data_IF_802213324953
#
_entry.id   IF_802213324953
#
_cell.length_a   1.000
_cell.length_b   1.000
_cell.length_c   1.000
_cell.angle_alpha   90.00
_cell.angle_beta   90.00
_cell.angle_gamma   90.00
#
_symmetry.space_group_name_H-M   'P 1'
#
loop_
_entity.id
_entity.type
_entity.pdbx_description
1 polymer ?
#
# COMPACT_ATOMS: atom_id res chain seq x y z
N UNK A 1 -15.73 -10.83 18.32
CA UNK A 1 -15.15 -12.59 17.62
C UNK A 1 -13.80 -12.65 18.10
N UNK A 2 -13.24 -14.01 17.67
CA UNK A 2 -12.18 -14.69 17.30
C UNK A 2 -11.40 -14.43 16.42
N UNK A 3 -10.49 -14.10 15.97
CA UNK A 3 -9.46 -15.05 14.88
C UNK A 3 -10.21 -15.91 14.13
N UNK A 4 -10.47 -16.05 13.10
CA UNK A 4 -11.29 -16.72 12.17
C UNK A 4 -12.58 -17.17 12.23
N UNK A 5 -13.30 -16.48 12.97
CA UNK A 5 -14.96 -16.21 13.27
C UNK A 5 -15.44 -15.12 11.66
N UNK A 6 -16.11 -16.31 11.52
CA UNK A 6 -16.77 -15.97 10.16
C UNK A 6 -18.17 -15.49 10.58
N UNK A 7 -18.62 -14.09 10.32
CA UNK A 7 -19.76 -13.69 10.99
C UNK A 7 -20.70 -13.16 9.50
N UNK A 8 -22.19 -13.55 9.53
CA UNK A 8 -23.20 -13.29 8.89
C UNK A 8 -23.64 -12.17 9.53
N UNK A 9 -23.56 -10.74 8.54
CA UNK A 9 -24.61 -9.50 9.18
C UNK A 9 -25.42 -9.15 8.09
N UNK A 10 -26.68 -9.35 8.95
CA UNK A 10 -28.36 -8.86 8.44
C UNK A 10 -28.50 -7.63 8.71
N UNK A 11 -28.54 -6.59 7.20
CA UNK A 11 -29.53 -5.28 7.68
C UNK A 11 -31.11 -5.15 7.25
N UNK A 12 -31.65 -5.00 7.98
CA UNK A 12 -33.51 -4.89 7.73
C UNK A 12 -33.94 -3.71 8.15
N UNK A 13 -34.42 -3.68 6.89
CA UNK A 13 -35.07 -1.73 6.91
C UNK A 13 -36.42 -1.98 6.80
N UNK A 14 -37.10 -1.69 7.56
CA UNK A 14 -38.81 -1.61 7.65
C UNK A 14 -39.05 0.14 7.35
N UNK A 15 -40.06 0.30 6.50
CA UNK A 15 -40.41 1.87 6.32
C UNK A 15 -42.53 1.57 6.24
N UNK A 16 -42.95 2.09 7.03
CA UNK A 16 -44.29 2.25 7.38
C UNK A 16 -45.06 3.63 7.95
N UNK A 17 -45.36 3.90 6.91
CA UNK A 17 -45.73 5.57 6.75
C UNK A 17 -44.58 6.66 6.97
N UNK A 18 -44.18 7.48 7.85
CA UNK A 18 -43.34 8.63 8.33
C UNK A 18 -42.61 7.52 9.05
N UNK A 19 -42.27 6.60 9.68
CA UNK A 19 -41.90 5.42 10.41
C UNK A 19 -40.68 4.92 9.42
N UNK A 20 -39.34 5.32 9.62
CA UNK A 20 -37.99 4.48 8.64
C UNK A 20 -37.56 3.26 10.16
N UNK A 21 -37.25 2.11 10.42
CA UNK A 21 -36.83 1.63 10.96
C UNK A 21 -35.66 0.54 10.91
N UNK A 22 -34.70 0.75 11.19
CA UNK A 22 -33.45 0.42 10.44
C UNK A 22 -32.89 -0.65 12.07
N UNK A 23 -32.70 -2.03 11.73
CA UNK A 23 -31.84 -3.57 12.39
C UNK A 23 -30.97 -3.68 11.72
N UNK A 24 -29.11 -3.82 12.65
CA UNK A 24 -28.49 -4.51 12.00
C UNK A 24 -28.47 -5.78 13.15
N UNK A 25 -28.43 -7.04 12.33
CA UNK A 25 -28.04 -8.23 13.56
C UNK A 25 -26.83 -9.01 12.31
N UNK A 26 -26.21 -9.43 13.91
CA UNK A 26 -25.10 -10.51 13.32
C UNK A 26 -25.12 -11.86 14.09
N UNK A 27 -24.75 -12.83 13.58
CA UNK A 27 -24.45 -13.88 13.99
C UNK A 27 -23.45 -14.30 13.23
N UNK A 28 -22.47 -15.87 14.44
CA UNK A 28 -21.51 -16.26 13.81
C UNK A 28 -22.09 -17.81 12.89
N UNK A 29 -21.47 -17.59 11.75
CA UNK A 29 -21.83 -18.78 10.82
C UNK A 29 -21.12 -20.24 11.43
N UNK A 30 -19.65 -19.69 11.12
CA UNK A 30 -18.37 -20.83 12.14
C UNK A 30 -17.56 -20.09 12.16
N UNK A 31 -16.63 -21.23 12.58
CA UNK A 31 -15.14 -20.87 12.97
C UNK A 31 -14.32 -21.57 11.54
N UNK A 32 -13.48 -20.60 11.14
CA UNK A 32 -12.01 -21.00 10.24
C UNK A 32 -10.72 -20.74 10.38
N UNK A 33 -10.07 -21.81 11.34
CA UNK A 33 -8.88 -21.03 11.63
C UNK A 33 -7.81 -20.72 10.38
N UNK A 34 -7.02 -19.30 10.58
CA UNK A 34 -6.57 -18.97 9.25
C UNK A 34 -5.81 -19.71 8.97
N UNK A 35 -4.87 -20.07 8.04
CA UNK A 35 -3.69 -21.06 7.50
C UNK A 35 -2.52 -20.15 8.10
N UNK A 36 -1.41 -20.62 8.62
CA UNK A 36 -0.10 -19.94 8.83
C UNK A 36 0.22 -18.42 7.67
N UNK A 37 -0.42 -19.16 6.46
CA UNK A 37 0.19 -18.48 5.23
C UNK A 37 -1.00 -17.37 5.42
N UNK A 38 -2.18 -17.14 5.52
CA UNK A 38 -2.71 -16.28 5.91
C UNK A 38 -2.65 -15.50 7.07
N UNK A 39 -1.96 -15.57 8.27
CA UNK A 39 -1.77 -14.88 9.68
C UNK A 39 -0.17 -14.37 9.53
N UNK A 40 0.81 -14.78 8.16
CA UNK A 40 1.75 -14.44 8.15
C UNK A 40 1.67 -12.87 7.27
N UNK A 41 0.34 -13.33 6.10
CA UNK A 41 -0.22 -12.11 5.29
C UNK A 41 -0.54 -11.42 5.60
N UNK A 42 -1.15 -11.54 6.81
CA UNK A 42 -1.89 -10.55 7.68
C UNK A 42 -0.81 -9.87 8.54
N UNK A 43 0.22 -9.99 8.79
CA UNK A 43 1.07 -9.59 10.09
C UNK A 43 2.27 -8.34 9.21
N UNK A 44 2.44 -8.96 7.80
CA UNK A 44 3.03 -8.43 7.21
C UNK A 44 2.77 -7.36 6.63
N UNK A 45 3.38 -6.24 6.42
CA UNK A 45 3.42 -5.05 5.89
C UNK A 45 3.31 -4.81 4.99
N UNK A 46 1.95 -4.08 3.87
CA UNK A 46 2.28 -3.77 2.37
C UNK A 46 2.84 -2.69 2.42
N UNK A 47 3.65 -2.82 1.49
CA UNK A 47 4.32 -1.59 0.47
C UNK A 47 3.39 -1.23 -0.62
N UNK A 48 3.31 -0.15 -0.80
CA UNK A 48 2.85 0.51 -2.55
C UNK A 48 3.90 1.60 -2.82
N UNK A 49 3.91 1.99 -4.14
CA UNK A 49 5.36 2.43 -4.54
C UNK A 49 4.27 3.29 -5.72
N UNK A 50 4.56 4.61 -5.86
CA UNK A 50 3.75 5.70 -6.72
C UNK A 50 5.36 6.37 -7.48
N UNK A 51 5.08 6.72 -8.32
CA UNK A 51 6.10 7.57 -9.40
C UNK A 51 5.72 7.91 -10.81
N UNK A 52 6.90 8.76 -11.31
CA UNK A 52 6.76 9.61 -12.40
C UNK A 52 6.08 8.85 -13.68
N UNK A 53 5.99 7.34 -14.07
CA UNK A 53 6.00 6.26 -14.86
C UNK A 53 4.54 6.95 -15.68
N UNK A 54 3.70 7.39 -14.69
CA UNK A 54 2.20 7.38 -14.79
C UNK A 54 1.56 8.81 -13.99
N UNK A 55 2.62 9.42 -13.84
CA UNK A 55 2.48 11.15 -13.29
C UNK A 55 1.84 11.00 -11.71
N UNK A 56 1.96 9.82 -11.38
CA UNK A 56 2.20 9.68 -9.44
C UNK A 56 0.45 10.16 -9.48
N UNK A 57 0.30 9.31 -10.55
CA UNK A 57 -1.62 9.11 -10.33
C UNK A 57 -2.00 7.65 -9.60
N UNK A 58 -1.15 7.20 -9.84
CA UNK A 58 -1.73 6.03 -8.85
C UNK A 58 -0.96 5.07 -7.96
N UNK A 59 -1.26 4.23 -7.38
CA UNK A 59 -0.20 3.93 -5.55
C UNK A 59 -0.77 2.73 -6.33
N UNK A 60 0.76 1.80 -6.67
CA UNK A 60 0.50 0.11 -7.15
C UNK A 60 1.32 -0.66 -5.55
N UNK A 61 0.29 -1.43 -5.46
CA UNK A 61 0.96 -2.38 -4.27
C UNK A 61 1.95 -3.43 -4.94
N UNK A 62 3.22 -3.12 -4.31
CA UNK A 62 3.91 -4.32 -4.42
C UNK A 62 3.78 -5.96 -3.89
N UNK A 63 4.47 -6.19 -5.03
CA UNK A 63 4.22 -8.14 -4.17
C UNK A 63 5.51 -8.58 -4.14
N UNK A 64 4.86 -9.37 -2.89
CA UNK A 64 5.71 -10.04 -1.70
C UNK A 64 6.07 -11.51 -2.36
N UNK A 65 7.56 -11.70 -2.71
CA UNK A 65 7.68 -12.78 -3.38
C UNK A 65 8.63 -14.21 -2.85
N UNK A 66 8.40 -13.97 -1.45
CA UNK A 66 8.97 -14.92 -0.48
C UNK A 66 10.24 -13.73 0.38
N UNK A 67 11.00 -12.84 -0.21
CA UNK A 67 11.91 -12.41 0.48
C UNK A 67 11.96 -10.73 0.40
N UNK A 68 11.37 -10.04 -0.83
CA UNK A 68 11.40 -8.89 -0.63
C UNK A 68 10.12 -8.28 -1.13
N UNK A 69 9.63 -6.97 -1.38
CA UNK A 69 8.54 -6.46 -2.15
C UNK A 69 8.92 -5.86 -3.26
N UNK A 70 8.19 -6.16 -4.49
CA UNK A 70 8.80 -6.01 -5.98
C UNK A 70 7.77 -5.51 -6.94
N UNK A 71 7.95 -4.49 -7.35
CA UNK A 71 7.53 -3.84 -8.17
C UNK A 71 8.26 -3.64 -9.90
N UNK A 72 7.55 -3.74 -10.83
CA UNK A 72 8.75 -3.82 -12.48
C UNK A 72 7.86 -2.98 -12.85
N UNK A 73 8.83 -1.65 -12.89
CA UNK A 73 8.95 -0.56 -13.64
C UNK A 73 9.50 -0.29 -15.09
N UNK A 74 8.63 -0.06 -16.42
CA UNK A 74 9.44 0.33 -17.54
C UNK A 74 9.92 1.63 -17.81
N UNK A 75 11.18 1.88 -17.77
CA UNK A 75 11.73 3.50 -18.16
C UNK A 75 11.02 4.02 -19.53
N UNK A 76 10.32 5.20 -19.59
CA UNK A 76 9.99 5.94 -20.56
C UNK A 76 11.50 6.25 -21.38
N UNK A 77 10.40 7.47 -22.60
CA UNK A 77 11.60 7.45 -23.08
C UNK A 77 12.64 8.57 -22.88
N UNK A 78 12.63 9.08 -21.71
CA UNK A 78 13.95 9.58 -20.76
C UNK A 78 14.72 8.88 -20.43
N UNK A 79 14.45 7.35 -20.34
CA UNK A 79 15.64 6.60 -20.01
C UNK A 79 15.96 6.94 -18.37
N UNK A 80 15.07 7.67 -17.94
CA UNK A 80 14.77 7.74 -16.01
C UNK A 80 13.41 8.32 -15.81
N UNK A 81 13.30 7.67 -14.55
CA UNK A 81 11.84 7.82 -13.66
C UNK A 81 12.17 7.88 -12.31
N UNK A 82 11.52 8.34 -11.23
CA UNK A 82 11.48 9.08 -9.87
C UNK A 82 10.32 8.07 -9.26
N UNK A 83 10.90 8.01 -7.73
CA UNK A 83 9.46 7.39 -7.46
C UNK A 83 9.63 7.12 -5.68
N UNK A 84 8.39 6.74 -4.87
CA UNK A 84 8.57 6.92 -3.62
C UNK A 84 8.35 5.49 -2.96
N UNK A 85 7.96 5.04 -1.91
CA UNK A 85 6.95 4.00 -1.35
C UNK A 85 6.52 4.55 -0.35
N UNK A 86 5.43 3.71 -0.80
CA UNK A 86 4.11 3.82 0.85
C UNK A 86 4.12 2.77 1.52
N UNK A 87 3.86 3.30 3.29
CA UNK A 87 3.63 1.64 4.35
C UNK A 87 2.46 1.87 4.02
N UNK A 88 1.89 0.39 4.09
CA UNK A 88 0.42 0.20 4.02
C UNK A 88 -0.30 1.09 3.53
N UNK A 89 0.29 2.08 1.93
CA UNK A 89 -0.46 3.02 0.92
C UNK A 89 -0.74 4.24 2.19
N UNK A 90 0.06 4.21 2.59
CA UNK A 90 -0.47 5.85 3.54
C UNK A 90 0.68 6.90 3.39
N UNK A 91 -0.19 7.95 3.00
CA UNK A 91 0.73 9.58 2.93
C UNK A 91 1.32 9.76 3.31
N UNK A 92 0.70 9.53 4.77
CA UNK A 92 1.31 10.05 6.27
C UNK A 92 2.78 9.04 6.86
N UNK A 93 3.03 7.73 6.11
CA UNK A 93 3.94 6.96 6.26
C UNK A 93 4.78 6.77 4.99
N UNK A 94 5.83 7.63 4.44
CA UNK A 94 6.27 7.24 2.97
C UNK A 94 8.03 7.10 3.11
N UNK A 95 8.44 6.53 2.46
CA UNK A 95 9.77 5.75 2.51
C UNK A 95 10.40 6.78 1.39
N UNK A 96 11.33 7.20 1.88
CA UNK A 96 11.85 8.52 0.71
C UNK A 96 13.83 8.08 1.02
N UNK A 97 14.39 8.90 0.11
CA UNK A 97 15.88 9.24 0.14
C UNK A 97 16.09 10.43 1.19
N UNK A 98 17.26 10.38 1.46
CA UNK A 98 17.90 11.52 2.27
C UNK A 98 17.72 12.77 1.39
N UNK A 99 18.04 12.75 0.39
CA UNK A 99 18.47 13.54 -0.61
C UNK A 99 17.84 13.66 -2.01
N UNK A 100 17.08 14.71 -2.83
CA UNK A 100 16.43 14.29 -4.22
C UNK A 100 17.42 13.65 -4.70
N UNK A 101 16.62 13.24 -5.76
CA UNK A 101 16.91 12.42 -7.24
C UNK A 101 17.97 11.60 -7.06
N UNK A 102 18.33 10.88 -5.71
CA UNK A 102 19.14 9.77 -5.34
C UNK A 102 18.82 8.60 -6.04
N UNK A 103 20.38 7.86 -6.39
CA UNK A 103 19.79 6.61 -7.17
C UNK A 103 19.92 5.75 -6.48
N UNK A 104 19.12 4.65 -6.81
CA UNK A 104 18.18 3.92 -5.89
C UNK A 104 18.95 2.84 -5.49
N UNK A 105 19.84 2.51 -6.61
CA UNK A 105 21.26 1.33 -6.49
C UNK A 105 22.19 1.80 -5.30
N UNK A 106 22.36 2.72 -5.15
CA UNK A 106 23.11 3.57 -4.23
C UNK A 106 23.17 4.03 -2.55
N UNK A 107 21.46 4.20 -2.63
CA UNK A 107 21.17 4.82 -1.27
C UNK A 107 21.33 4.17 -0.24
N UNK A 108 21.95 4.21 0.68
CA UNK A 108 22.53 4.23 2.05
C UNK A 108 21.21 4.58 2.96
N UNK A 109 20.49 5.46 3.23
CA UNK A 109 20.34 6.24 3.77
C UNK A 109 18.33 6.58 3.51
N UNK A 110 17.80 5.67 3.64
CA UNK A 110 16.45 5.71 3.75
C UNK A 110 15.40 6.37 4.86
N UNK A 111 14.66 7.54 4.44
CA UNK A 111 14.21 8.10 5.54
C UNK A 111 12.67 7.44 5.54
N UNK A 112 12.10 7.99 6.51
CA UNK A 112 10.64 7.62 6.77
C UNK A 112 10.11 8.80 7.49
N UNK A 113 8.87 9.02 7.00
CA UNK A 113 7.79 10.15 7.40
C UNK A 113 6.41 11.00 6.26
N UNK A 114 5.69 11.87 6.60
CA UNK A 114 4.80 12.11 6.19
C UNK A 114 5.29 13.03 4.75
N UNK A 115 4.25 12.58 3.65
CA UNK A 115 4.40 13.59 2.25
C UNK A 115 4.86 14.64 2.67
N UNK A 116 4.68 15.34 3.02
CA UNK A 116 5.14 17.04 3.15
C UNK A 116 6.55 16.85 3.60
N UNK A 117 7.02 15.90 4.61
CA UNK A 117 8.53 16.38 4.57
C UNK A 117 9.21 15.17 3.47
N UNK A 118 8.30 14.70 3.01
CA UNK A 118 9.20 13.63 1.37
C UNK A 118 9.05 14.36 0.53
N UNK A 119 8.08 15.03 -0.05
CA UNK A 119 7.71 16.08 -1.33
C UNK A 119 9.22 16.51 -1.53
N UNK A 120 9.45 16.00 -3.05
CA UNK A 120 11.16 15.95 -3.89
C UNK A 120 11.90 15.31 -3.49
N UNK A 121 11.66 14.62 -2.63
CA UNK A 121 12.92 13.43 -1.95
C UNK A 121 12.51 12.16 -2.81
N UNK A 122 12.93 12.13 -3.96
CA UNK A 122 12.62 10.95 -4.71
C UNK A 122 13.88 9.96 -5.12
N UNK A 123 13.71 8.49 -5.14
CA UNK A 123 14.53 7.79 -5.72
C UNK A 123 14.78 7.87 -6.92
N UNK A 124 15.80 8.09 -7.84
CA UNK A 124 16.14 7.97 -9.45
C UNK A 124 16.43 6.24 -9.95
N UNK A 125 15.55 6.14 -10.74
CA UNK A 125 15.77 4.59 -11.29
C UNK A 125 16.27 5.11 -12.89
N UNK A 126 17.52 4.67 -13.39
CA UNK A 126 17.95 4.61 -14.37
C UNK A 126 18.77 6.41 -15.08
N UNK A 127 18.80 6.66 -15.80
CA UNK A 127 19.35 8.21 -16.03
C UNK A 127 21.43 8.03 -15.77
N UNK A 128 21.77 7.15 -16.52
CA UNK A 128 23.21 6.93 -16.43
C UNK A 128 23.57 8.60 -15.93
N UNK A 129 24.48 8.87 -15.00
CA UNK A 129 25.65 9.70 -15.03
C UNK A 129 26.77 9.43 -15.47
N UNK A 130 26.31 8.63 -16.67
CA UNK A 130 27.80 8.36 -18.01
C UNK A 130 26.65 8.29 -18.95
N UNK A 131 26.81 9.19 -20.01
CA UNK A 131 27.08 8.70 -21.76
C UNK A 131 27.80 9.65 -22.03
#
# INVERSE_FOLDING_TARGET
>A
GRVGDVLRIEFQRQIAGDQDRRIISWSKVREERPTEEELQRRGRRRYCIVGSWDGWRQTHEMTWNGESHVFKVRLGKGGAERFQILTEGDWEDVLFPGEPDTPALDCQDVRNGPSDFAHGCNWLLGGSAED
#
